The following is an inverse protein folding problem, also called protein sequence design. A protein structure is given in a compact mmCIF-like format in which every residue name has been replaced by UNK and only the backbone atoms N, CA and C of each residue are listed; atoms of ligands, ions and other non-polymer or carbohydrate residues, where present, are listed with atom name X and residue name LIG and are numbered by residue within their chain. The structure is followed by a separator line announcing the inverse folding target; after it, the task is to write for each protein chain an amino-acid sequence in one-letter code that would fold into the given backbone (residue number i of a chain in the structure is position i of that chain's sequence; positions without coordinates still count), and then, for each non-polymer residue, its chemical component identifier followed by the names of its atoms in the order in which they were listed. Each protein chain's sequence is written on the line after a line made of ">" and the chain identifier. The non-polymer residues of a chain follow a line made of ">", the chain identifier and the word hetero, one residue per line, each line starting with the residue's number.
data_IF_741532624630
#
_entry.id   IF_741532624630
#
_cell.length_a   1.000
_cell.length_b   1.000
_cell.length_c   1.000
_cell.angle_alpha   90.00
_cell.angle_beta   90.00
_cell.angle_gamma   90.00
#
_symmetry.space_group_name_H-M   'P 1'
#
loop_
_entity.id
_entity.type
_entity.pdbx_description
1 polymer ?
#
# COMPACT_ATOMS: atom_id res chain seq x y z
N UNK A 1 -20.32 25.43 -4.25
CA UNK A 1 -19.20 23.95 -4.92
C UNK A 1 -19.38 23.45 -5.53
N UNK A 2 -18.94 22.86 -6.44
CA UNK A 2 -19.53 21.71 -7.95
C UNK A 2 -20.19 20.27 -6.87
N UNK A 3 -21.17 20.15 -7.72
CA UNK A 3 -22.25 19.26 -7.50
C UNK A 3 -21.49 17.88 -6.50
N UNK A 4 -20.08 17.81 -7.85
CA UNK A 4 -19.80 16.69 -7.37
C UNK A 4 -18.94 16.35 -6.16
N UNK A 5 -18.28 17.92 -5.98
CA UNK A 5 -17.49 17.84 -4.81
C UNK A 5 -18.56 17.83 -3.22
N UNK A 6 -19.85 18.49 -3.33
CA UNK A 6 -20.87 18.10 -1.90
C UNK A 6 -20.81 16.32 -2.26
N UNK A 7 -21.73 16.06 -3.32
CA UNK A 7 -21.52 14.12 -2.75
C UNK A 7 -20.82 13.57 -2.42
N UNK A 8 -19.06 14.01 -2.79
CA UNK A 8 -18.06 13.35 -2.18
C UNK A 8 -17.94 13.61 -0.85
N UNK A 9 -18.21 14.64 -0.39
CA UNK A 9 -17.84 15.27 0.68
C UNK A 9 -19.22 14.46 1.91
N UNK A 10 -20.24 13.94 1.34
CA UNK A 10 -21.10 12.89 1.85
C UNK A 10 -21.46 11.78 2.13
N UNK A 11 -20.17 11.05 1.11
CA UNK A 11 -20.09 9.64 1.21
C UNK A 11 -18.98 9.70 2.50
N UNK A 12 -17.69 10.87 2.19
CA UNK A 12 -16.34 10.31 3.25
C UNK A 12 -17.23 10.84 4.52
N UNK A 13 -18.45 11.38 4.72
CA UNK A 13 -18.87 11.47 6.03
C UNK A 13 -20.02 10.60 6.47
N UNK A 14 -20.32 9.73 5.63
CA UNK A 14 -21.39 8.05 5.59
C UNK A 14 -20.49 7.16 6.35
N UNK A 15 -21.24 6.42 7.62
CA UNK A 15 -20.75 5.20 8.46
C UNK A 15 -19.97 4.48 7.90
N UNK A 16 -20.66 3.83 6.49
CA UNK A 16 -20.06 3.15 5.89
C UNK A 16 -18.55 3.27 5.57
N UNK A 17 -18.20 4.34 5.68
CA UNK A 17 -16.89 4.72 4.98
C UNK A 17 -15.65 4.29 6.74
N UNK A 18 -16.06 3.47 7.35
CA UNK A 18 -15.29 3.33 8.17
C UNK A 18 -15.15 1.42 8.24
N UNK A 19 -13.80 1.33 8.33
CA UNK A 19 -13.31 -0.13 8.41
C UNK A 19 -14.18 -1.01 9.87
N UNK A 20 -14.23 -0.51 10.59
CA UNK A 20 -15.58 -0.79 11.72
C UNK A 20 -17.02 -1.05 11.15
N UNK A 21 -16.86 -0.65 9.93
CA UNK A 21 -18.55 -1.18 9.54
C UNK A 21 -18.42 -2.00 8.30
N UNK A 22 -18.26 -3.50 8.38
CA UNK A 22 -17.90 -4.55 7.98
C UNK A 22 -19.21 -4.99 6.67
N UNK A 23 -20.45 -4.59 7.31
CA UNK A 23 -21.53 -4.69 6.76
C UNK A 23 -22.03 -4.28 5.64
N UNK A 24 -21.43 -2.77 6.00
CA UNK A 24 -21.50 -1.76 4.57
C UNK A 24 -20.48 -1.92 3.51
N UNK A 25 -19.69 -3.13 3.23
CA UNK A 25 -18.50 -3.08 1.92
C UNK A 25 -19.42 -3.27 0.78
N UNK A 26 -20.41 -3.82 0.82
CA UNK A 26 -21.40 -3.57 -0.71
C UNK A 26 -21.02 -2.42 -1.00
N UNK A 27 -21.15 -1.30 0.18
CA UNK A 27 -21.99 0.06 -0.71
C UNK A 27 -21.11 1.11 -1.75
N UNK A 28 -21.21 0.98 -2.79
CA UNK A 28 -20.92 1.66 -4.16
C UNK A 28 -20.55 3.10 -4.02
N UNK A 29 -19.22 3.50 -4.01
CA UNK A 29 -18.54 4.66 -4.03
C UNK A 29 -18.15 5.64 -4.85
N UNK A 30 -18.54 6.64 -5.17
CA UNK A 30 -17.68 7.41 -6.64
C UNK A 30 -16.38 7.21 -6.27
N UNK A 31 -16.25 6.93 -7.52
CA UNK A 31 -14.30 7.27 -7.68
C UNK A 31 -13.44 8.11 -7.18
N UNK A 32 -13.96 9.35 -6.69
CA UNK A 32 -13.16 10.43 -6.07
C UNK A 32 -13.56 10.13 -4.28
N UNK A 33 -14.43 9.20 -4.04
CA UNK A 33 -14.55 8.88 -2.72
C UNK A 33 -13.85 8.05 -2.59
N UNK A 34 -13.81 7.19 -3.73
CA UNK A 34 -12.34 6.24 -3.41
C UNK A 34 -10.96 6.52 -3.27
N UNK A 35 -10.58 7.57 -3.91
CA UNK A 35 -9.35 7.87 -3.62
C UNK A 35 -8.97 8.58 -2.84
N UNK A 36 -10.18 9.22 -2.50
CA UNK A 36 -9.92 10.39 -0.72
C UNK A 36 -9.57 8.90 0.13
N UNK A 37 -10.54 7.77 -0.03
CA UNK A 37 -10.48 6.57 1.55
C UNK A 37 -8.99 6.26 1.28
N UNK A 38 -8.38 6.04 -0.06
CA UNK A 38 -7.30 5.28 0.31
C UNK A 38 -6.17 5.90 0.45
N UNK A 39 -5.85 7.97 -0.06
CA UNK A 39 -5.03 8.84 0.36
C UNK A 39 -5.15 9.18 1.81
N UNK A 40 -6.35 9.31 2.28
CA UNK A 40 -6.70 9.75 3.68
C UNK A 40 -6.35 8.47 4.96
N UNK A 41 -6.77 7.48 4.36
CA UNK A 41 -6.23 5.77 5.33
C UNK A 41 -4.53 6.05 5.20
N UNK A 42 -3.68 6.08 3.81
CA UNK A 42 -2.77 6.28 4.16
C UNK A 42 -1.81 7.29 4.79
N UNK A 43 -2.21 8.22 4.55
CA UNK A 43 -1.71 9.99 5.87
C UNK A 43 -1.78 9.33 7.23
N UNK A 44 -3.65 8.94 7.30
CA UNK A 44 -3.78 8.76 8.64
C UNK A 44 -2.77 7.52 9.46
N UNK A 45 -2.10 6.34 8.56
CA UNK A 45 -1.23 5.75 9.52
C UNK A 45 0.39 5.96 9.36
N UNK A 46 0.57 7.00 8.49
CA UNK A 46 1.93 6.91 8.00
C UNK A 46 1.86 8.18 8.93
N UNK A 47 0.97 9.32 9.14
CA UNK A 47 1.56 10.60 9.69
C UNK A 47 1.67 10.77 11.64
N UNK A 48 2.70 11.36 11.72
CA UNK A 48 2.94 11.66 13.40
C UNK A 48 1.84 12.08 14.21
N UNK A 49 1.27 11.38 14.77
CA UNK A 49 0.56 12.33 15.69
C UNK A 49 0.08 11.94 17.20
N UNK A 50 -0.37 12.79 18.08
CA UNK A 50 -0.19 12.69 19.45
C UNK A 50 -0.77 11.52 20.07
N UNK A 51 -0.33 10.66 20.47
CA UNK A 51 -0.79 9.21 20.81
C UNK A 51 -0.30 7.91 19.85
N UNK A 52 -0.62 8.25 18.99
CA UNK A 52 -0.42 7.08 17.76
C UNK A 52 1.24 7.07 17.26
N UNK A 53 1.61 5.86 17.14
CA UNK A 53 3.04 5.31 16.42
C UNK A 53 2.83 5.67 15.29
N UNK A 54 3.67 6.56 14.15
CA UNK A 54 3.28 6.49 12.61
C UNK A 54 3.76 4.90 12.02
N UNK A 55 2.96 4.01 11.18
CA UNK A 55 3.08 3.25 10.53
C UNK A 55 4.20 3.09 9.33
N UNK A 56 5.61 2.27 8.79
CA UNK A 56 6.08 2.98 7.86
C UNK A 56 5.19 2.74 6.59
N UNK A 57 5.73 3.03 5.57
CA UNK A 57 4.75 3.44 4.18
C UNK A 57 4.78 2.16 3.44
N UNK A 58 5.55 1.08 3.62
CA UNK A 58 5.67 0.03 3.13
C UNK A 58 4.18 -1.34 4.12
N UNK A 59 4.38 -1.21 5.32
CA UNK A 59 3.20 -1.65 5.95
C UNK A 59 1.88 -1.26 5.64
N UNK A 60 1.88 0.21 5.68
CA UNK A 60 0.54 0.86 4.87
C UNK A 60 0.14 0.15 3.83
N UNK A 61 0.75 0.31 2.93
CA UNK A 61 0.48 -0.42 1.31
C UNK A 61 0.27 -1.79 1.49
N UNK A 62 1.33 -2.25 2.48
CA UNK A 62 0.31 -3.96 2.17
C UNK A 62 -0.83 -4.25 2.97
N UNK A 63 -0.98 -3.33 3.48
CA UNK A 63 -2.50 -3.18 4.61
C UNK A 63 -3.74 -2.69 3.53
N UNK A 64 -3.15 -1.46 2.58
CA UNK A 64 -4.29 -1.00 1.80
C UNK A 64 -4.29 -2.17 0.41
N UNK A 65 -3.83 -2.74 0.15
CA UNK A 65 -4.27 -3.80 -0.56
C UNK A 65 -4.58 -5.36 0.26
N UNK A 66 -4.46 -5.80 1.28
CA UNK A 66 -4.78 -6.42 1.99
C UNK A 66 -6.58 -6.66 1.87
N UNK A 67 -7.34 -5.36 1.50
CA UNK A 67 -8.53 -4.98 2.39
C UNK A 67 -9.00 -4.22 0.96
N UNK A 68 -9.15 -5.08 -0.54
CA UNK A 68 -9.36 -5.01 -1.90
C UNK A 68 -11.20 -4.81 -1.61
N UNK A 69 -12.03 -4.23 -0.70
CA UNK A 69 -13.45 -4.76 -0.28
C UNK A 69 -13.28 -3.25 0.17
N UNK A 70 -12.22 -2.81 0.73
CA UNK A 70 -12.51 -1.11 1.31
C UNK A 70 -11.82 -0.48 0.45
N UNK A 71 -10.85 -0.64 -0.16
CA UNK A 71 -9.67 0.46 -1.56
C UNK A 71 -9.83 0.00 -2.12
N UNK A 72 -10.15 0.31 -3.60
CA UNK A 72 -9.86 0.67 -4.98
C UNK A 72 -8.44 -0.40 -5.17
N UNK A 73 -7.96 -1.44 -5.71
CA UNK A 73 -6.46 -1.72 -5.59
C UNK A 73 -6.01 -1.02 -6.79
N UNK A 74 -6.72 -0.12 -7.71
CA UNK A 74 -5.92 0.37 -8.89
C UNK A 74 -5.74 1.65 -8.30
N UNK A 75 -6.51 2.08 -7.47
CA UNK A 75 -6.26 3.68 -6.74
C UNK A 75 -4.73 3.01 -5.37
N UNK A 76 -4.56 2.55 -5.19
CA UNK A 76 -3.55 2.07 -4.32
C UNK A 76 -2.44 1.56 -5.12
N UNK A 77 -2.48 1.11 -6.31
CA UNK A 77 -1.58 1.09 -7.17
C UNK A 77 -0.98 2.05 -8.25
N UNK A 78 -1.64 2.88 -8.00
CA UNK A 78 -1.60 4.59 -8.57
C UNK A 78 -1.07 5.27 -7.31
N UNK A 79 -1.50 5.12 -6.26
CA UNK A 79 -0.60 6.03 -4.94
C UNK A 79 0.97 5.28 -4.91
N UNK A 80 0.80 3.77 -5.05
CA UNK A 80 2.19 3.44 -4.52
C UNK A 80 3.47 3.47 -5.70
N UNK A 81 2.78 4.02 -7.14
CA UNK A 81 3.86 4.94 -8.24
C UNK A 81 4.23 5.74 -8.07
N UNK A 82 3.14 6.77 -7.48
CA UNK A 82 3.29 8.67 -6.78
C UNK A 82 4.82 8.92 -6.11
N UNK A 83 4.39 8.21 -5.06
CA UNK A 83 5.05 7.93 -4.18
C UNK A 83 6.17 7.28 -4.11
N UNK A 84 6.68 6.04 -5.37
CA UNK A 84 8.11 5.53 -4.88
C UNK A 84 8.51 5.18 -4.33
N UNK A 85 7.47 4.49 -3.39
CA UNK A 85 7.98 3.80 -1.80
C UNK A 85 8.63 2.67 -1.94
N UNK A 86 8.96 2.19 -2.87
CA UNK A 86 10.47 1.19 -3.06
C UNK A 86 11.47 1.19 -4.50
N UNK A 87 12.20 2.22 -4.36
CA UNK A 87 12.63 3.21 -5.54
C UNK A 87 14.22 2.02 -5.78
N UNK A 88 14.48 2.39 -6.79
CA UNK A 88 15.68 1.53 -7.24
C UNK A 88 16.79 1.71 -6.44
N UNK A 89 17.54 1.12 -6.21
CA UNK A 89 18.77 1.12 -5.19
C UNK A 89 18.25 1.30 -3.78
N UNK A 90 17.49 1.27 -3.32
CA UNK A 90 16.81 1.32 -1.95
C UNK A 90 16.99 -0.10 -1.39
N UNK A 91 17.76 -0.43 -0.07
CA UNK A 91 17.75 -1.50 0.90
C UNK A 91 16.46 -1.65 1.72
N UNK A 92 16.24 -3.07 1.39
CA UNK A 92 15.17 -3.62 2.19
C UNK A 92 15.60 -4.38 3.24
N UNK A 93 14.44 -4.46 4.16
CA UNK A 93 14.24 -5.77 4.89
C UNK A 93 13.74 -6.87 4.55
N UNK A 94 13.84 -8.07 4.25
CA UNK A 94 13.04 -9.15 4.28
C UNK A 94 12.42 -9.80 5.45
N UNK A 95 11.09 -10.38 4.74
CA UNK A 95 10.59 -11.11 6.35
C UNK A 95 11.47 -12.41 6.78
N UNK A 96 12.77 -13.30 5.55
CA UNK A 96 13.44 -13.90 5.82
C UNK A 96 14.56 -13.38 7.35
N UNK A 97 14.53 -12.18 7.38
CA UNK A 97 15.80 -11.81 8.13
C UNK A 97 16.80 -11.35 7.31
N UNK A 98 17.10 -11.60 6.05
CA UNK A 98 17.99 -11.08 5.29
C UNK A 98 17.92 -9.51 4.89
N UNK A 99 18.84 -8.81 4.39
CA UNK A 99 18.40 -7.41 3.65
C UNK A 99 19.03 -7.95 2.02
N UNK A 100 18.34 -6.89 1.37
CA UNK A 100 18.68 -6.95 0.02
C UNK A 100 18.41 -5.08 -0.74
N UNK A 101 18.92 -5.47 -1.58
CA UNK A 101 18.93 -3.95 -2.56
C UNK A 101 17.76 -4.25 -3.22
N UNK A 102 17.16 -3.33 -3.85
CA UNK A 102 15.94 -3.34 -4.86
C UNK A 102 17.32 -2.83 -6.95
N UNK A 103 16.42 -3.61 -7.44
CA UNK A 103 17.47 -3.94 -8.49
C UNK A 103 16.48 -3.06 -9.87
N UNK A 104 14.99 -3.76 -9.72
CA UNK A 104 14.58 -2.84 -10.65
C UNK A 104 13.11 -3.07 -10.11
N UNK A 105 12.04 -1.85 -10.47
CA UNK A 105 10.86 -1.82 -10.00
C UNK A 105 9.63 -2.87 -10.71
N UNK A 106 8.23 -3.70 -10.07
CA UNK A 106 7.33 -3.94 -10.76
C UNK A 106 6.31 -3.12 -10.92
N UNK A 107 5.98 -2.45 -12.27
CA UNK A 107 4.93 -1.67 -12.88
C UNK A 107 3.81 -2.36 -12.22
N UNK A 108 3.70 -3.51 -12.45
CA UNK A 108 2.20 -4.52 -11.92
C UNK A 108 1.96 -4.62 -10.66
N UNK A 109 3.09 -4.80 -9.88
CA UNK A 109 2.70 -4.50 -8.35
C UNK A 109 4.33 -4.15 -7.29
N UNK A 110 4.35 -2.88 -6.85
CA UNK A 110 5.06 -2.18 -7.01
C UNK A 110 5.86 -3.06 -5.19
N UNK A 111 5.13 -4.04 -4.77
CA UNK A 111 5.80 -4.84 -3.21
C UNK A 111 6.74 -5.50 -3.90
N UNK A 112 6.92 -6.16 -5.42
CA UNK A 112 7.31 -7.57 -5.62
C UNK A 112 8.10 -6.93 -6.82
N UNK A 113 9.24 -6.25 -6.25
CA UNK A 113 10.42 -5.99 -7.25
C UNK A 113 11.63 -6.95 -8.03
N UNK A 114 12.57 -6.67 -8.36
CA UNK A 114 13.55 -7.66 -8.81
C UNK A 114 14.64 -6.75 -7.72
N UNK A 115 15.09 -8.11 -6.78
CA UNK A 115 16.02 -8.09 -5.49
C UNK A 115 17.21 -8.70 -5.55
N UNK A 116 18.13 -7.98 -5.20
CA UNK A 116 19.51 -8.55 -4.62
C UNK A 116 19.61 -9.09 -3.39
N UNK A 117 19.75 -10.36 -2.82
CA UNK A 117 19.49 -10.71 -1.75
C UNK A 117 21.30 -10.65 -1.25
N UNK A 118 21.67 -10.20 0.12
CA UNK A 118 22.83 -10.19 0.44
C UNK A 118 23.26 -11.16 0.79
N UNK A 119 22.63 -12.04 1.19
CA UNK A 119 23.13 -13.38 1.88
C UNK A 119 23.98 -14.09 1.54
N UNK A 120 23.46 -14.47 -0.13
CA UNK A 120 23.54 -15.43 -0.92
C UNK A 120 24.18 -15.13 -2.62
N UNK A 121 23.87 -13.30 -2.45
CA UNK A 121 24.29 -12.19 -3.37
C UNK A 121 23.73 -12.72 -4.73
N UNK A 122 22.90 -13.47 -4.48
CA UNK A 122 21.40 -13.67 -5.88
C UNK A 122 20.54 -12.76 -5.93
N UNK A 123 20.25 -12.65 -7.31
CA UNK A 123 18.88 -11.74 -7.84
C UNK A 123 17.28 -12.59 -7.77
N UNK A 124 16.18 -12.67 -7.41
CA UNK A 124 15.61 -12.88 -7.13
C UNK A 124 14.27 -12.14 -7.72
N UNK A 125 13.51 -12.35 -8.16
CA UNK A 125 12.16 -11.88 -8.53
C UNK A 125 10.90 -11.88 -7.57
N UNK A 126 10.79 -10.84 -6.94
CA UNK A 126 9.64 -11.05 -5.97
C UNK A 126 8.03 -11.35 -6.73
N UNK A 127 7.85 -11.04 -8.25
CA UNK A 127 6.57 -11.81 -8.72
C UNK A 127 6.64 -13.12 -9.25
N UNK A 128 7.75 -13.40 -8.73
CA UNK A 128 7.44 -15.40 -8.72
C UNK A 128 7.36 -15.97 -7.29
N UNK A 129 6.08 -16.92 -7.63
CA UNK A 129 5.40 -17.23 -6.42
C UNK A 129 6.43 -18.28 -5.66
N UNK A 130 6.94 -18.97 -6.33
CA UNK A 130 8.01 -19.71 -6.01
C UNK A 130 9.21 -19.15 -4.76
N UNK A 131 9.35 -18.17 -5.45
CA UNK A 131 10.38 -16.74 -4.38
C UNK A 131 9.32 -15.99 -3.44
N UNK A 132 8.55 -15.71 -3.69
CA UNK A 132 7.43 -14.95 -3.05
C UNK A 132 6.81 -15.62 -1.60
N UNK A 133 6.63 -16.91 -1.51
CA UNK A 133 6.11 -17.79 -0.68
C UNK A 133 7.63 -18.08 0.57
N UNK A 134 9.03 -17.91 -0.54
CA UNK A 134 10.09 -17.95 1.10
C UNK A 134 10.30 -16.64 1.22
N UNK A 135 10.13 -15.61 0.68
CA UNK A 135 10.22 -14.10 1.58
C UNK A 135 9.97 -13.41 0.70
N UNK A 136 9.20 -12.23 1.49
CA UNK A 136 8.87 -11.01 0.82
C UNK A 136 9.85 -9.90 1.59
N UNK A 137 9.29 -8.90 0.79
CA UNK A 137 9.86 -7.11 1.47
C UNK A 137 9.13 -7.35 3.21
N UNK A 138 9.69 -6.51 3.95
CA UNK A 138 9.13 -6.91 5.10
C UNK A 138 9.09 -5.10 5.65
N UNK A 139 10.30 -4.44 4.93
CA UNK A 139 10.09 -2.89 5.39
C UNK A 139 11.48 -2.47 4.62
N UNK A 140 11.40 -0.97 4.24
CA UNK A 140 12.70 -0.13 4.02
C UNK A 140 13.53 -0.47 5.34
N UNK A 141 15.24 -0.40 4.87
CA UNK A 141 15.96 0.05 6.11
C UNK A 141 15.84 1.43 6.12
#
# INVERSE_FOLDING_TARGET
>A
LPKMTLQVIAEMIHPANHIAHPEMKEHTWRFGTQVLRVAGCFDQMTAMRYGFEPQSEVVTMKYLFEHPDFFNSTVVQALGECINILPQGACVDLTSGDKALILETNPDDFLQPLILRFSDNRIYDLSDPDVSEKFQIKDLM
#
